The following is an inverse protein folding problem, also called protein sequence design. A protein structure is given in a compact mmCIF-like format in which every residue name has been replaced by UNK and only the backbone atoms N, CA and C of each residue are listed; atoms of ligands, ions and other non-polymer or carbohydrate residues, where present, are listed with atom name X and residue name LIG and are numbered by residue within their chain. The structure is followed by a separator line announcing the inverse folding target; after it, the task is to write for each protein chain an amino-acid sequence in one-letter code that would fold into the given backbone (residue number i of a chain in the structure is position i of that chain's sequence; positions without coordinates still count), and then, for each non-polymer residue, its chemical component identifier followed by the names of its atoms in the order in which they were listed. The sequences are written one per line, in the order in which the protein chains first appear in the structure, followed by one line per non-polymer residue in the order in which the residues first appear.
data_IF_118814317747
#
_entry.id   IF_118814317747
#
_cell.length_a   1.000
_cell.length_b   1.000
_cell.length_c   1.000
_cell.angle_alpha   90.00
_cell.angle_beta   90.00
_cell.angle_gamma   90.00
#
_symmetry.space_group_name_H-M   'P 1'
#
loop_
_entity.id
_entity.type
_entity.pdbx_description
1 polymer ?
#
# COMPACT_ATOMS: atom_id res chain seq x y z
N UNK A 1 -0.28 9.66 1.01
CA UNK A 1 -0.53 8.54 0.57
C UNK A 1 -0.07 7.98 -0.78
N UNK A 2 0.39 7.09 -1.24
CA UNK A 2 0.74 6.62 -2.52
C UNK A 2 -0.15 6.63 -3.51
N UNK A 3 -1.37 7.94 -3.65
CA UNK A 3 -1.93 7.57 -4.86
C UNK A 3 -1.53 7.51 -6.45
N UNK A 4 -2.08 6.59 -7.22
CA UNK A 4 -1.50 6.08 -8.56
C UNK A 4 -2.67 7.45 -9.35
N UNK A 5 -1.53 7.84 -10.27
CA UNK A 5 -1.46 9.18 -11.07
C UNK A 5 -2.71 8.64 -12.34
N UNK A 6 -3.42 7.24 -12.45
CA UNK A 6 -3.83 6.52 -13.30
C UNK A 6 -5.32 7.34 -12.76
N UNK A 7 -5.82 7.84 -11.32
CA UNK A 7 -7.22 8.78 -10.80
C UNK A 7 -6.77 10.38 -10.88
N UNK A 8 -5.56 10.68 -11.48
CA UNK A 8 -5.88 12.24 -11.81
C UNK A 8 -6.63 12.37 -12.47
N UNK A 9 -6.90 12.28 -13.67
CA UNK A 9 -8.06 12.90 -14.54
C UNK A 9 -9.30 12.96 -14.00
N UNK A 10 -9.95 11.85 -12.96
CA UNK A 10 -10.88 12.01 -12.31
C UNK A 10 -10.48 12.84 -11.28
N UNK A 11 -9.69 13.26 -10.07
CA UNK A 11 -9.88 14.08 -9.57
C UNK A 11 -9.34 15.36 -9.87
N UNK A 12 -9.19 16.20 -11.07
CA UNK A 12 -9.17 17.19 -11.52
C UNK A 12 -10.74 17.30 -12.17
N UNK A 13 -11.30 17.37 -11.93
CA UNK A 13 -12.88 17.31 -12.42
C UNK A 13 -13.25 17.55 -10.84
N UNK A 14 -12.94 17.44 -10.38
CA UNK A 14 -13.72 18.13 -8.92
C UNK A 14 -12.60 18.79 -8.07
N UNK A 15 -11.80 19.38 -8.87
CA UNK A 15 -10.56 20.53 -8.17
C UNK A 15 -9.32 20.12 -8.04
N UNK A 16 -9.32 18.62 -7.58
CA UNK A 16 -7.64 17.87 -6.50
C UNK A 16 -7.10 17.98 -7.82
N UNK A 17 -5.59 18.86 -7.34
CA UNK A 17 -4.40 18.39 -8.91
C UNK A 17 -3.93 17.41 -7.97
N UNK A 18 -2.87 17.27 -8.74
CA UNK A 18 -1.45 16.38 -7.98
C UNK A 18 -0.72 16.83 -7.04
N UNK A 19 -0.39 18.57 -6.64
CA UNK A 19 -0.18 19.05 -5.67
C UNK A 19 -0.93 18.82 -4.27
N UNK A 20 -1.91 18.97 -4.53
CA UNK A 20 -2.73 18.53 -3.20
C UNK A 20 -2.66 17.04 -2.70
N UNK A 21 -2.05 15.72 -3.72
CA UNK A 21 -2.32 14.53 -3.13
C UNK A 21 -0.41 14.82 -2.68
N UNK A 22 0.64 15.07 -2.93
CA UNK A 22 1.65 15.82 -2.83
C UNK A 22 1.84 16.32 -1.25
N UNK A 23 0.70 17.10 -0.95
CA UNK A 23 0.62 17.88 0.23
C UNK A 23 0.80 16.98 1.49
N UNK A 24 1.48 16.69 2.00
CA UNK A 24 1.46 16.28 3.48
C UNK A 24 1.23 17.22 4.56
N UNK A 25 1.06 18.08 4.75
CA UNK A 25 0.55 18.54 5.81
C UNK A 25 -1.22 18.73 6.10
N UNK A 26 -1.92 18.82 5.27
CA UNK A 26 -3.44 19.04 5.50
C UNK A 26 -3.94 17.42 5.46
N UNK A 27 -3.55 16.34 5.37
CA UNK A 27 -3.76 15.27 5.47
C UNK A 27 -4.65 14.37 3.87
N UNK A 28 -4.69 15.80 2.64
CA UNK A 28 -5.56 15.38 1.91
C UNK A 28 -5.41 14.39 1.14
N UNK A 29 -4.06 14.10 0.41
CA UNK A 29 -3.43 12.94 0.12
C UNK A 29 -4.23 11.98 1.07
N UNK A 30 -4.19 11.62 2.15
CA UNK A 30 -5.30 10.20 2.80
C UNK A 30 -6.42 10.42 2.57
N UNK A 31 -7.58 11.19 2.69
CA UNK A 31 -8.78 11.39 2.60
C UNK A 31 -9.08 11.01 0.87
N UNK A 32 -8.19 11.54 0.32
CA UNK A 32 -8.82 11.22 -1.55
C UNK A 32 -8.57 9.75 -1.45
N UNK A 33 -7.27 9.73 -1.05
CA UNK A 33 -7.17 7.89 -0.91
C UNK A 33 -8.67 7.39 -0.37
N UNK A 34 -9.04 7.30 0.52
CA UNK A 34 -9.78 6.79 1.56
C UNK A 34 -10.92 7.09 0.61
N UNK A 35 -11.52 7.77 0.45
CA UNK A 35 -12.64 7.82 -0.93
C UNK A 35 -12.24 7.19 -1.69
N UNK A 36 -11.31 7.20 -2.43
CA UNK A 36 -11.11 6.02 -3.63
C UNK A 36 -11.25 4.51 -2.88
N UNK A 37 -10.52 4.64 -2.06
CA UNK A 37 -10.46 2.55 -1.67
C UNK A 37 -11.88 2.80 -1.52
N UNK A 38 -12.86 3.47 -0.66
CA UNK A 38 -14.13 2.82 -0.74
C UNK A 38 -15.32 2.94 -1.23
N UNK A 39 -14.67 3.74 -2.36
CA UNK A 39 -15.39 3.44 -4.26
C UNK A 39 -15.28 2.02 -4.78
N UNK A 40 -13.93 1.84 -4.79
CA UNK A 40 -13.23 0.61 -5.20
C UNK A 40 -13.91 -0.99 -4.52
N UNK A 41 -13.99 -0.17 -2.98
CA UNK A 41 -14.70 -1.37 -2.15
C UNK A 41 -16.01 -1.44 -2.33
N UNK A 42 -17.12 -0.65 -2.77
CA UNK A 42 -18.32 -0.83 -3.43
C UNK A 42 -18.31 -1.34 -4.26
N UNK A 43 -17.79 -1.20 -5.39
CA UNK A 43 -17.89 -1.39 -6.48
C UNK A 43 -16.90 -2.86 -7.06
N UNK A 44 -16.16 -3.67 -5.46
CA UNK A 44 -16.16 -4.96 -5.01
C UNK A 44 -16.42 -5.98 -4.50
N UNK A 45 -18.02 -5.02 -4.26
CA UNK A 45 -18.76 -6.08 -3.03
C UNK A 45 -18.43 -6.30 -1.58
N UNK A 46 -17.92 -5.38 -0.91
CA UNK A 46 -17.21 -5.14 0.37
C UNK A 46 -15.67 -6.17 0.00
N UNK A 47 -15.24 -6.62 -0.79
CA UNK A 47 -13.98 -7.41 -0.85
C UNK A 47 -12.98 -6.58 -0.99
N UNK A 48 -12.04 -6.41 0.22
CA UNK A 48 -10.85 -5.39 0.47
C UNK A 48 -10.05 -5.56 -0.95
N UNK A 49 -9.00 -6.82 -0.87
CA UNK A 49 -8.14 -7.39 -1.52
C UNK A 49 -8.90 -7.16 -2.62
N UNK A 50 -9.43 -6.88 -3.71
CA UNK A 50 -10.48 -6.55 -4.95
C UNK A 50 -10.09 -4.86 -5.08
N UNK A 51 -10.35 -4.45 -3.76
CA UNK A 51 -11.00 -2.72 -3.40
C UNK A 51 -9.00 -2.48 -3.82
N UNK A 52 -8.19 -2.77 -3.02
CA UNK A 52 -6.54 -2.87 -3.17
C UNK A 52 -6.22 -2.68 -4.60
N UNK A 53 -6.48 -3.92 -5.00
CA UNK A 53 -6.19 -4.50 -6.27
C UNK A 53 -6.78 -3.08 -8.08
N UNK A 54 -8.01 -2.67 -7.69
CA UNK A 54 -8.23 -1.99 -8.47
C UNK A 54 -7.81 -0.19 -8.01
N UNK A 55 -7.76 -0.09 -6.65
CA UNK A 55 -6.92 1.11 -6.33
C UNK A 55 -5.33 1.02 -7.45
N UNK A 56 -4.95 0.35 -7.35
CA UNK A 56 -3.60 0.45 -8.14
C UNK A 56 -3.45 0.13 -9.14
N UNK A 57 -4.17 -0.43 -9.43
CA UNK A 57 -4.22 -0.45 -11.56
C UNK A 57 -6.34 -0.66 -12.20
N UNK A 58 -6.06 0.17 -12.97
CA UNK A 58 -7.30 -0.11 -13.44
C UNK A 58 -7.42 -1.40 -14.84
N UNK A 59 -5.99 -1.66 -15.16
CA UNK A 59 -6.56 -3.22 -16.22
C UNK A 59 -5.79 -4.02 -15.13
N UNK A 60 -6.69 -5.20 -15.32
CA UNK A 60 -7.12 -6.81 -14.86
C UNK A 60 -5.63 -7.40 -14.82
N UNK A 61 -4.69 -7.42 -15.54
CA UNK A 61 -3.52 -8.44 -15.37
C UNK A 61 -2.53 -7.03 -14.54
N UNK A 62 -2.20 -6.27 -14.19
CA UNK A 62 -1.53 -5.36 -13.53
C UNK A 62 -2.17 -5.49 -11.81
N UNK A 63 -3.69 -5.34 -12.12
CA UNK A 63 -4.13 -5.33 -10.74
C UNK A 63 -4.10 -7.12 -9.82
N UNK A 64 -4.35 -7.85 -10.89
CA UNK A 64 -3.74 -9.23 -10.41
C UNK A 64 -2.35 -9.59 -10.29
N UNK A 65 -1.51 -9.15 -10.84
CA UNK A 65 0.03 -8.95 -10.57
C UNK A 65 0.21 -8.36 -9.08
N UNK A 66 -0.12 -7.43 -9.18
CA UNK A 66 -0.21 -6.39 -7.77
C UNK A 66 -0.43 -7.19 -6.77
N UNK A 67 -1.57 -7.65 -6.63
CA UNK A 67 -2.41 -8.40 -5.57
C UNK A 67 -1.18 -9.89 -5.22
N UNK A 68 -0.93 -10.55 -6.12
CA UNK A 68 0.00 -11.56 -6.44
C UNK A 68 1.38 -11.16 -5.37
N UNK A 69 1.91 -10.15 -5.59
CA UNK A 69 3.03 -9.20 -4.80
C UNK A 69 2.07 -9.17 -3.68
N UNK A 70 1.79 -8.49 -3.47
CA UNK A 70 1.18 -8.18 -1.66
C UNK A 70 1.13 -9.14 -1.02
N UNK A 71 0.66 -10.16 -1.61
CA UNK A 71 0.00 -11.48 -0.86
C UNK A 71 1.19 -11.99 -0.53
N UNK A 72 2.82 -12.28 -1.49
CA UNK A 72 3.49 -13.17 -1.24
C UNK A 72 4.29 -12.21 0.22
N UNK A 73 4.51 -11.00 -0.54
CA UNK A 73 5.30 -10.13 1.11
C UNK A 73 4.40 -10.52 2.38
N UNK A 74 3.35 -10.13 2.47
CA UNK A 74 2.05 -10.81 3.60
C UNK A 74 2.70 -11.96 4.43
N UNK A 75 2.36 -13.02 3.39
CA UNK A 75 3.19 -14.51 3.45
C UNK A 75 3.97 -14.89 4.10
N UNK A 76 5.15 -13.87 3.32
CA UNK A 76 6.97 -14.13 3.55
C UNK A 76 6.99 -13.51 5.22
N UNK A 77 6.45 -12.18 5.39
CA UNK A 77 6.00 -11.62 6.55
C UNK A 77 5.59 -12.38 7.67
N UNK A 78 4.44 -13.03 8.09
CA UNK A 78 3.60 -13.43 8.50
C UNK A 78 4.20 -15.03 9.02
N UNK A 79 5.09 -15.68 7.95
CA UNK A 79 5.89 -16.79 8.11
C UNK A 79 7.21 -16.33 9.23
N UNK A 80 7.84 -15.16 8.96
CA UNK A 80 9.02 -14.80 9.77
C UNK A 80 8.26 -14.51 11.23
N UNK A 81 7.63 -13.81 11.40
CA UNK A 81 6.52 -13.81 12.51
C UNK A 81 6.22 -14.73 13.41
N UNK A 82 5.92 -15.44 13.08
CA UNK A 82 5.20 -16.97 13.77
C UNK A 82 6.55 -18.02 13.92
N UNK A 83 7.85 -17.20 13.44
CA UNK A 83 9.22 -18.33 13.46
C UNK A 83 9.29 -17.95 15.64
N UNK A 84 9.92 -18.85 16.03
CA UNK A 84 10.01 -18.65 17.30
C UNK A 84 10.95 -18.36 17.60
N UNK A 85 11.36 -17.66 19.01
CA UNK A 85 12.52 -16.38 19.28
C UNK A 85 13.81 -17.19 19.59
N UNK A 86 13.66 -18.59 19.12
CA UNK A 86 14.70 -19.32 19.81
C UNK A 86 15.64 -19.81 18.18
N UNK A 87 15.41 -19.13 17.00
CA UNK A 87 15.81 -19.06 15.63
C UNK A 87 16.53 -17.97 15.76
N UNK A 88 16.60 -16.94 15.95
CA UNK A 88 17.23 -15.54 16.04
C UNK A 88 18.41 -16.06 16.24
N UNK A 89 19.30 -16.60 15.47
CA UNK A 89 20.67 -16.18 16.09
C UNK A 89 21.60 -14.66 16.19
N UNK A 90 21.65 -14.43 17.10
CA UNK A 90 22.15 -12.86 17.43
C UNK A 90 23.87 -12.58 16.37
N UNK A 91 23.03 -12.28 15.32
CA UNK A 91 24.22 -11.83 14.28
C UNK A 91 24.68 -10.50 14.43
N UNK A 92 25.83 -10.53 15.14
CA UNK A 92 26.34 -9.31 15.73
C UNK A 92 26.32 -7.92 16.11
N UNK A 93 25.89 -8.04 17.64
CA UNK A 93 26.28 -7.25 18.19
C UNK A 93 27.80 -7.25 18.28
N UNK A 94 28.98 -6.64 17.92
CA UNK A 94 29.96 -6.85 18.18
C UNK A 94 31.36 -5.67 17.17
N UNK A 95 31.11 -4.05 17.25
CA UNK A 95 32.14 -3.40 16.25
C UNK A 95 32.22 -2.56 17.47
N UNK A 96 33.16 -2.79 18.48
CA UNK A 96 34.38 -2.23 18.87
C UNK A 96 33.98 -1.19 19.80
N UNK A 97 34.14 -1.07 21.04
CA UNK A 97 34.76 0.11 22.32
C UNK A 97 35.99 -0.92 22.49
N UNK A 98 37.33 0.32 21.87
CA UNK A 98 38.68 0.17 22.11
C UNK A 98 39.14 1.15 21.08
N UNK A 99 39.59 2.33 20.86
CA UNK A 99 40.10 2.97 22.22
C UNK A 99 39.89 4.45 22.39
#
# INVERSE_FOLDING_TARGET
MQVNSIHLAEFSTLGISREDLRDNRGCRNVFVAVVLYLRHLKASNGNPARAIARYHSKTPEHAARYLGRAAGIIQQRSQAEARPESGRTLGSKERLRTK
#
